data_IF_238768800115
#
_entry.id   IF_238768800115
#
_cell.length_a   1.000
_cell.length_b   1.000
_cell.length_c   1.000
_cell.angle_alpha   90.00
_cell.angle_beta   90.00
_cell.angle_gamma   90.00
#
_symmetry.space_group_name_H-M   'P 1'
#
loop_
_entity.id
_entity.type
_entity.pdbx_description
1 polymer ?
#
# COMPACT_ATOMS: atom_id res chain seq x y z
N UNK A 1 -3.43 -20.76 1.42
CA UNK A 1 -3.07 -19.87 1.92
C UNK A 1 -1.71 -19.39 2.64
N UNK A 2 -1.77 -18.47 3.23
CA UNK A 2 -0.52 -17.90 4.01
C UNK A 2 -0.57 -17.01 5.62
N UNK A 3 -0.01 -16.69 6.06
CA UNK A 3 -0.19 -15.79 7.54
C UNK A 3 1.39 -15.26 7.20
N UNK A 4 1.53 -13.96 7.76
CA UNK A 4 2.87 -13.22 7.59
C UNK A 4 2.57 -12.52 8.89
N UNK A 5 4.11 -12.87 9.64
CA UNK A 5 4.51 -12.00 10.98
C UNK A 5 5.20 -10.89 10.55
N UNK A 6 5.06 -9.66 10.97
CA UNK A 6 5.35 -8.62 10.63
C UNK A 6 5.67 -7.60 11.71
N UNK A 7 7.56 -7.37 12.10
CA UNK A 7 7.85 -6.43 12.61
C UNK A 7 8.03 -5.09 11.81
N UNK A 8 7.05 -4.39 12.79
CA UNK A 8 7.10 -2.66 11.91
C UNK A 8 8.16 -1.94 12.51
N UNK A 9 8.72 -0.96 11.67
CA UNK A 9 9.51 0.40 12.23
C UNK A 9 11.45 0.04 11.25
N UNK A 10 12.13 0.13 12.24
CA UNK A 10 13.46 0.07 11.38
C UNK A 10 13.95 -0.91 11.50
N UNK A 11 13.77 -2.02 12.43
CA UNK A 11 14.22 -3.37 12.70
C UNK A 11 13.49 -4.80 11.79
N UNK A 12 12.63 -3.69 10.94
CA UNK A 12 11.74 -4.78 10.29
C UNK A 12 11.12 -4.10 9.00
N UNK A 13 9.90 -4.15 8.57
CA UNK A 13 8.99 -3.56 7.47
C UNK A 13 8.61 -2.09 8.20
N UNK A 14 9.11 -1.17 6.78
CA UNK A 14 8.14 0.27 6.86
C UNK A 14 7.73 0.43 5.54
N UNK A 15 6.51 1.10 5.87
CA UNK A 15 6.26 1.90 4.68
C UNK A 15 7.26 3.04 3.93
N UNK A 16 7.16 3.34 2.68
CA UNK A 16 7.67 4.22 2.29
C UNK A 16 6.64 4.72 1.42
N UNK A 17 6.36 6.62 1.04
CA UNK A 17 5.55 7.39 0.34
C UNK A 17 6.33 8.25 -0.07
N UNK A 18 5.78 8.94 -1.46
CA UNK A 18 6.25 10.18 -2.15
C UNK A 18 5.37 10.86 -1.91
N UNK A 19 5.22 11.74 -0.88
CA UNK A 19 4.41 12.45 0.15
C UNK A 19 3.27 11.80 0.38
N UNK A 20 2.24 12.07 0.82
CA UNK A 20 0.95 11.60 1.18
C UNK A 20 0.11 11.09 0.00
N UNK A 21 -1.35 10.75 0.13
CA UNK A 21 -2.27 10.80 -0.72
C UNK A 21 -2.51 12.22 -1.61
N UNK A 22 -2.18 12.42 -2.58
CA UNK A 22 -2.74 13.80 -3.45
C UNK A 22 -4.22 13.71 -4.25
N UNK A 23 -5.05 14.54 -3.64
CA UNK A 23 -5.89 14.75 -4.14
C UNK A 23 -6.55 15.95 -5.03
N UNK A 24 -6.19 15.78 -6.71
CA UNK A 24 -6.57 16.36 -7.44
C UNK A 24 -7.79 16.15 -8.37
N UNK A 25 -8.63 17.92 -7.93
CA UNK A 25 -9.94 18.02 -9.29
C UNK A 25 -9.59 18.18 -10.23
N UNK A 26 -9.88 17.27 -11.34
CA UNK A 26 -10.21 17.39 -12.49
C UNK A 26 -11.03 18.45 -12.98
N UNK A 27 -12.41 18.56 -12.59
CA UNK A 27 -13.21 19.10 -13.11
C UNK A 27 -14.05 18.30 -14.17
N UNK A 28 -14.71 19.08 -14.60
CA UNK A 28 -15.97 18.26 -15.58
C UNK A 28 -15.43 17.41 -17.00
N UNK A 29 -16.62 16.37 -17.01
CA UNK A 29 -15.78 15.74 -17.94
C UNK A 29 -16.49 16.23 -19.53
N UNK A 30 -15.51 15.85 -20.80
CA UNK A 30 -16.30 16.92 -21.99
C UNK A 30 -17.66 15.96 -22.92
N UNK A 31 -17.32 14.14 -22.37
CA UNK A 31 -17.79 12.92 -22.87
C UNK A 31 -19.23 13.18 -22.09
N UNK A 32 -19.28 13.53 -20.65
CA UNK A 32 -20.47 13.40 -19.74
C UNK A 32 -21.01 14.69 -18.86
N UNK A 33 -22.11 14.88 -18.32
CA UNK A 33 -22.33 15.52 -17.00
C UNK A 33 -21.81 14.93 -16.07
N UNK A 34 -20.72 14.49 -15.88
CA UNK A 34 -20.03 13.98 -14.45
C UNK A 34 -18.75 15.45 -14.41
N UNK A 35 -18.15 15.14 -13.47
CA UNK A 35 -17.34 15.79 -12.34
C UNK A 35 -15.95 14.40 -11.80
N UNK A 36 -14.53 14.74 -12.53
CA UNK A 36 -13.83 14.04 -11.64
C UNK A 36 -12.59 14.26 -10.80
N UNK A 37 -12.83 13.40 -10.10
CA UNK A 37 -11.11 13.97 -9.00
C UNK A 37 -10.65 12.68 -9.31
N UNK A 38 -9.09 13.06 -9.26
CA UNK A 38 -8.11 12.29 -9.18
C UNK A 38 -7.59 11.87 -8.16
N UNK A 39 -7.27 10.64 -7.64
CA UNK A 39 -6.31 10.47 -6.09
C UNK A 39 -5.60 9.68 -6.47
N UNK A 40 -4.32 10.39 -6.06
CA UNK A 40 -2.74 9.60 -6.87
C UNK A 40 -1.86 9.09 -5.16
N UNK A 41 -1.50 7.86 -4.95
CA UNK A 41 -0.71 7.43 -3.60
C UNK A 41 0.48 6.53 -4.30
N UNK A 42 1.43 7.15 -3.87
CA UNK A 42 2.60 6.68 -4.51
C UNK A 42 3.23 5.77 -3.26
N UNK A 43 3.35 4.71 -3.16
CA UNK A 43 3.91 3.55 -1.92
C UNK A 43 4.62 3.03 -2.49
N UNK A 44 5.46 2.37 -1.45
CA UNK A 44 6.00 1.10 -1.33
C UNK A 44 6.47 0.69 -0.12
N UNK A 45 6.73 -0.66 0.59
CA UNK A 45 7.52 -1.02 1.24
C UNK A 45 8.75 -1.08 1.25
N UNK A 46 9.49 -0.68 2.53
CA UNK A 46 11.26 -1.22 2.67
C UNK A 46 11.35 -2.28 3.73
N UNK A 47 11.91 -3.42 3.49
CA UNK A 47 12.56 -4.31 4.94
C UNK A 47 13.96 -3.68 4.96
N UNK A 48 13.89 -3.24 6.12
CA UNK A 48 14.97 -2.70 7.00
C UNK A 48 16.13 -3.71 7.93
N UNK A 49 15.20 -4.78 8.17
CA UNK A 49 15.67 -6.63 8.81
C UNK A 49 15.29 -7.56 8.06
N UNK A 50 16.03 -8.96 7.47
CA UNK A 50 15.24 -9.72 7.31
C UNK A 50 14.21 -10.40 8.33
N UNK A 51 15.34 -10.60 9.87
CA UNK A 51 13.95 -10.96 10.82
C UNK A 51 12.91 -10.60 11.29
N UNK A 52 12.81 -9.53 11.03
CA UNK A 52 11.73 -8.66 11.45
C UNK A 52 10.41 -9.16 10.30
N UNK A 53 10.86 -9.98 9.06
CA UNK A 53 9.18 -10.79 8.48
C UNK A 53 9.48 -12.21 8.58
N UNK A 54 8.62 -12.75 8.73
CA UNK A 54 7.75 -14.35 8.47
C UNK A 54 6.98 -14.71 7.56
N UNK A 55 7.00 -16.03 7.29
CA UNK A 55 5.82 -16.33 6.33
C UNK A 55 5.85 -17.91 7.09
N UNK A 56 4.06 -18.13 7.38
CA UNK A 56 3.46 -19.40 6.99
C UNK A 56 3.11 -19.84 6.15
N UNK A 57 3.59 -20.56 5.25
CA UNK A 57 2.88 -20.84 3.88
C UNK A 57 2.14 -22.29 4.25
N UNK A 58 1.28 -22.63 3.37
CA UNK A 58 0.36 -23.99 3.44
C UNK A 58 -0.66 -23.98 4.49
N UNK A 59 -1.49 -22.74 4.42
CA UNK A 59 -2.43 -22.65 5.44
C UNK A 59 -3.69 -23.28 5.00
N UNK A 60 -4.00 -24.59 5.65
CA UNK A 60 -5.42 -25.01 4.57
C UNK A 60 -6.18 -25.23 6.40
N UNK A 61 -7.91 -24.60 5.81
CA UNK A 61 -8.60 -24.82 6.95
C UNK A 61 -10.07 -25.95 6.58
N UNK A 62 -9.71 -26.75 5.31
CA UNK A 62 -10.73 -28.02 5.36
C UNK A 62 -10.36 -29.19 6.00
#
# INVERSE_FOLDING_TARGET
SSVYAAKFGRQGVMGLQNSGIQVERVGELETKDATRTRIKWYTGLALFGTLGLSRLKGVNGS
#
